data_IF_943040510475
#
_entry.id   IF_943040510475
#
_cell.length_a   1.000
_cell.length_b   1.000
_cell.length_c   1.000
_cell.angle_alpha   90.00
_cell.angle_beta   90.00
_cell.angle_gamma   90.00
#
_symmetry.space_group_name_H-M   'P 1'
#
loop_
_entity.id
_entity.type
_entity.pdbx_description
1 polymer ?
#
# COMPACT_ATOMS: atom_id res chain seq x y z
N UNK A 1 -23.38 39.54 -9.96
CA UNK A 1 -23.14 38.05 -9.51
C UNK A 1 -22.31 36.57 -10.08
N UNK A 2 -21.58 36.30 -9.71
CA UNK A 2 -20.92 35.10 -10.37
C UNK A 2 -21.42 34.33 -10.15
N UNK A 3 -22.02 33.28 -11.56
CA UNK A 3 -23.09 32.19 -11.70
C UNK A 3 -21.82 30.57 -11.58
N UNK A 4 -22.00 29.53 -10.64
CA UNK A 4 -21.22 28.62 -10.58
C UNK A 4 -22.06 27.95 -11.14
N UNK A 5 -21.18 26.58 -11.42
CA UNK A 5 -21.85 25.49 -12.26
C UNK A 5 -22.82 24.55 -11.44
N UNK A 6 -21.76 24.47 -10.16
CA UNK A 6 -22.43 23.41 -9.35
C UNK A 6 -22.42 23.71 -8.02
N UNK A 7 -22.98 23.59 -7.22
CA UNK A 7 -22.97 23.93 -5.36
C UNK A 7 -21.72 24.33 -4.99
N UNK A 8 -21.90 25.00 -4.30
CA UNK A 8 -20.38 25.30 -3.51
C UNK A 8 -20.58 24.44 -2.05
N UNK A 9 -18.86 23.60 -1.66
CA UNK A 9 -19.02 23.24 -0.74
C UNK A 9 -18.22 23.56 0.58
N UNK A 10 -17.46 24.59 -0.07
CA UNK A 10 -16.15 25.44 0.62
C UNK A 10 -16.07 26.76 0.27
N UNK A 11 -15.84 27.73 1.14
CA UNK A 11 -15.51 28.75 0.59
C UNK A 11 -14.63 29.38 1.09
N UNK A 12 -13.34 30.15 0.86
CA UNK A 12 -12.16 30.55 1.33
C UNK A 12 -11.81 31.68 1.29
N UNK A 13 -10.96 32.33 1.86
CA UNK A 13 -10.58 33.96 1.55
C UNK A 13 -9.84 33.88 2.04
N UNK A 14 -8.34 34.77 1.61
CA UNK A 14 -7.02 35.43 1.89
C UNK A 14 -6.74 36.61 1.15
N UNK A 15 -5.25 37.09 1.72
CA UNK A 15 -5.30 38.26 0.92
C UNK A 15 -4.56 38.40 -0.51
N UNK A 16 -4.68 37.31 -1.02
CA UNK A 16 -4.78 36.52 -2.36
C UNK A 16 -5.86 36.73 -3.33
N UNK A 17 -6.84 36.53 -2.70
CA UNK A 17 -8.36 36.40 -3.19
C UNK A 17 -9.14 35.29 -2.43
N UNK A 18 -10.42 35.13 -3.38
CA UNK A 18 -11.65 34.24 -2.99
C UNK A 18 -11.33 33.04 -4.01
N UNK A 19 -11.47 32.10 -2.99
CA UNK A 19 -11.57 30.69 -3.52
C UNK A 19 -12.83 29.58 -3.00
N UNK A 20 -13.91 29.11 -4.39
CA UNK A 20 -15.08 28.23 -4.08
C UNK A 20 -14.60 27.24 -4.60
N UNK A 21 -14.78 26.03 -3.64
CA UNK A 21 -14.89 24.46 -3.59
C UNK A 21 -16.29 24.24 -4.01
N UNK A 22 -16.22 23.43 -4.82
CA UNK A 22 -17.47 22.96 -5.53
C UNK A 22 -16.71 20.91 -5.47
N UNK A 23 -17.62 20.07 -5.51
CA UNK A 23 -17.44 18.54 -5.62
C UNK A 23 -16.40 18.03 -6.72
N UNK A 24 -16.60 18.65 -7.63
CA UNK A 24 -14.99 18.34 -9.29
C UNK A 24 -14.29 19.69 -9.39
N UNK A 25 -14.70 20.65 -8.91
CA UNK A 25 -13.99 21.99 -9.48
C UNK A 25 -13.82 22.83 -8.07
N UNK A 26 -12.30 23.50 -8.54
CA UNK A 26 -12.21 25.07 -8.06
C UNK A 26 -11.81 26.20 -8.13
N UNK A 27 -12.69 27.57 -8.19
CA UNK A 27 -12.57 28.62 -9.12
C UNK A 27 -11.94 29.31 -7.96
N UNK A 28 -11.02 30.32 -8.30
CA UNK A 28 -10.13 31.55 -8.16
C UNK A 28 -10.44 32.81 -8.22
N UNK A 29 -10.72 33.72 -7.95
CA UNK A 29 -11.57 35.06 -8.02
C UNK A 29 -10.48 36.23 -7.07
N UNK A 30 -10.00 37.14 -7.83
CA UNK A 30 -9.82 38.24 -7.40
C UNK A 30 -10.75 39.27 -6.30
N UNK A 31 -10.30 40.26 -5.65
CA UNK A 31 -10.49 41.08 -5.18
C UNK A 31 -12.02 41.66 -5.51
N UNK A 32 -12.25 41.87 -6.94
CA UNK A 32 -13.27 42.42 -7.66
C UNK A 32 -14.08 41.59 -8.71
N UNK A 33 -13.96 40.52 -7.75
CA UNK A 33 -14.75 39.08 -9.13
C UNK A 33 -14.16 38.46 -10.09
N UNK A 34 -13.31 39.30 -10.78
CA UNK A 34 -12.70 38.69 -12.10
C UNK A 34 -12.00 37.05 -11.79
N UNK A 35 -12.38 35.96 -12.58
CA UNK A 35 -12.23 34.66 -12.40
C UNK A 35 -10.18 34.59 -12.65
N UNK A 36 -9.59 34.22 -11.71
CA UNK A 36 -8.07 33.95 -11.89
C UNK A 36 -7.61 32.48 -11.97
N UNK A 37 -8.44 31.67 -11.90
CA UNK A 37 -7.80 30.45 -12.22
C UNK A 37 -9.19 29.36 -12.05
N UNK A 38 -8.68 28.19 -12.57
CA UNK A 38 -10.04 27.24 -12.46
C UNK A 38 -9.15 26.12 -12.47
N UNK A 39 -9.19 25.28 -11.23
CA UNK A 39 -8.73 23.67 -10.98
C UNK A 39 -10.11 22.53 -11.42
N UNK A 40 -10.22 21.85 -12.61
CA UNK A 40 -11.06 20.65 -12.95
C UNK A 40 -11.00 19.36 -12.60
N UNK A 41 -11.13 18.60 -11.38
CA UNK A 41 -11.03 17.24 -11.22
C UNK A 41 -11.00 16.55 -12.61
N UNK A 42 -10.00 15.64 -12.84
CA UNK A 42 -9.48 14.80 -14.05
C UNK A 42 -9.53 13.00 -13.40
N UNK A 43 -10.24 12.77 -12.30
CA UNK A 43 -9.97 11.48 -11.90
C UNK A 43 -11.10 10.78 -11.09
N UNK A 44 -10.90 9.95 -10.36
CA UNK A 44 -11.60 9.43 -9.47
C UNK A 44 -11.74 9.64 -7.83
N UNK A 45 -11.34 11.22 -7.58
CA UNK A 45 -11.19 11.66 -5.89
C UNK A 45 -11.99 13.20 -6.33
N UNK A 46 -12.73 13.74 -5.01
CA UNK A 46 -12.81 14.58 -4.77
C UNK A 46 -12.41 15.39 -4.35
N UNK A 47 -12.60 17.04 -4.52
CA UNK A 47 -11.54 18.30 -3.73
C UNK A 47 -12.78 18.66 -2.52
N UNK A 48 -12.51 18.92 -1.24
CA UNK A 48 -12.77 18.93 0.39
C UNK A 48 -12.51 20.57 0.24
N UNK A 49 -11.61 21.33 0.30
CA UNK A 49 -10.83 22.37 0.13
C UNK A 49 -10.49 23.17 -0.38
N UNK A 50 -9.98 24.48 -0.73
CA UNK A 50 -8.81 25.11 -1.41
C UNK A 50 -8.59 26.19 -1.14
N UNK A 51 -7.10 26.41 -1.17
CA UNK A 51 -7.12 28.15 -1.18
C UNK A 51 -6.49 28.93 -1.96
N UNK A 52 -5.76 30.21 -1.99
CA UNK A 52 -5.40 30.57 -3.16
C UNK A 52 -3.95 31.07 -2.58
N UNK A 53 -2.96 30.76 -3.77
CA UNK A 53 -1.50 31.26 -3.48
C UNK A 53 -1.30 32.08 -4.32
N UNK A 54 -0.31 32.85 -4.44
CA UNK A 54 0.40 33.98 -5.30
C UNK A 54 0.15 33.53 -6.83
N UNK A 55 0.68 32.63 -6.63
CA UNK A 55 0.91 31.42 -7.94
C UNK A 55 0.13 30.44 -8.97
N UNK A 56 -1.20 30.36 -8.05
CA UNK A 56 -1.77 29.18 -8.35
C UNK A 56 -2.81 28.39 -7.01
N UNK A 57 -2.90 27.43 -6.52
CA UNK A 57 -4.04 26.94 -5.55
C UNK A 57 -3.67 25.71 -5.10
N UNK A 58 -3.44 25.69 -3.46
CA UNK A 58 -3.54 24.76 -2.46
C UNK A 58 -4.73 23.68 -3.17
N UNK A 59 -4.98 22.75 -2.85
CA UNK A 59 -6.39 21.70 -2.90
C UNK A 59 -6.27 20.79 -2.22
N UNK A 60 -7.14 20.64 -0.64
CA UNK A 60 -7.40 19.23 0.39
C UNK A 60 -8.20 18.29 -0.82
N UNK A 61 -7.98 17.13 -0.64
CA UNK A 61 -8.63 15.91 -1.66
C UNK A 61 -9.14 15.32 -0.77
N UNK A 62 -10.39 14.03 -1.44
CA UNK A 62 -10.66 13.23 0.02
C UNK A 62 -9.22 12.05 0.34
N UNK A 63 -8.88 11.89 -0.84
CA UNK A 63 -7.87 10.50 -0.98
C UNK A 63 -6.69 10.99 -1.71
N UNK A 64 -6.23 11.80 -2.21
CA UNK A 64 -5.05 12.18 -2.74
C UNK A 64 -4.09 13.33 -2.19
N UNK A 65 -4.39 13.37 -1.06
CA UNK A 65 -3.29 14.26 0.06
C UNK A 65 -4.20 15.89 -0.39
N UNK A 66 -2.87 16.69 -0.90
CA UNK A 66 -2.59 17.56 -1.11
C UNK A 66 -2.23 18.19 -2.64
N UNK A 67 -3.16 18.92 -3.17
CA UNK A 67 -2.88 19.21 -4.68
C UNK A 67 -2.51 20.54 -4.43
N UNK A 68 -1.21 20.72 -5.15
CA UNK A 68 -0.97 21.97 -5.86
C UNK A 68 -0.84 21.77 -7.14
N UNK A 69 -2.12 23.14 -7.25
CA UNK A 69 -2.18 23.35 -8.77
C UNK A 69 -1.32 24.61 -9.18
N UNK A 70 -0.26 24.57 -10.11
CA UNK A 70 0.28 25.82 -10.86
C UNK A 70 0.64 25.63 -12.29
N UNK A 71 -0.01 26.90 -12.81
CA UNK A 71 0.10 27.29 -14.13
C UNK A 71 -0.23 25.93 -15.54
N UNK A 72 -1.50 25.47 -14.55
CA UNK A 72 -2.06 24.30 -15.01
C UNK A 72 -1.38 22.90 -15.07
N UNK A 73 -0.25 22.94 -14.26
CA UNK A 73 0.35 21.75 -13.68
C UNK A 73 0.10 21.42 -12.24
N UNK A 74 -0.30 20.26 -12.50
CA UNK A 74 -1.26 19.81 -10.59
C UNK A 74 0.51 18.69 -10.14
N UNK A 75 1.00 18.70 -8.72
CA UNK A 75 1.77 18.13 -8.29
C UNK A 75 1.01 17.73 -6.71
N UNK A 76 0.68 16.59 -6.66
CA UNK A 76 0.15 15.85 -5.33
C UNK A 76 1.64 16.16 -4.07
N UNK A 77 1.06 16.27 -2.97
CA UNK A 77 1.81 16.35 -1.75
C UNK A 77 1.22 15.25 -0.93
N UNK A 78 1.50 14.34 -1.27
CA UNK A 78 1.16 13.11 0.03
C UNK A 78 2.13 12.96 1.06
N UNK A 79 1.26 13.08 2.22
CA UNK A 79 2.50 12.46 3.68
C UNK A 79 2.98 11.24 3.75
N UNK A 80 4.24 11.02 3.72
CA UNK A 80 4.94 9.54 4.18
C UNK A 80 3.87 8.98 5.12
N UNK A 81 3.50 8.07 4.63
CA UNK A 81 2.51 7.00 5.29
C UNK A 81 2.72 5.98 4.83
N UNK A 82 1.81 4.68 5.51
CA UNK A 82 1.70 3.36 4.75
C UNK A 82 1.06 3.61 3.48
N UNK A 83 1.45 2.25 2.45
CA UNK A 83 0.48 2.21 1.11
C UNK A 83 -0.90 2.31 0.76
N UNK A 84 -1.45 1.37 2.14
CA UNK A 84 -3.05 1.49 2.29
C UNK A 84 -3.47 1.53 3.25
N UNK A 85 -4.65 1.94 3.88
CA UNK A 85 -5.35 1.94 5.78
C UNK A 85 -5.72 0.85 5.83
N UNK A 86 -6.52 -0.29 4.65
CA UNK A 86 -6.33 -1.75 5.33
C UNK A 86 -5.35 -2.34 5.11
N UNK A 87 -4.62 -2.39 6.71
CA UNK A 87 -3.66 -3.73 7.14
C UNK A 87 -4.08 -4.57 7.61
N UNK A 88 -3.64 -5.51 7.07
CA UNK A 88 -4.12 -6.84 7.28
C UNK A 88 -3.46 -7.27 8.90
N UNK A 89 -1.68 -7.18 8.76
CA UNK A 89 -0.80 -7.68 10.06
C UNK A 89 0.37 -6.83 9.62
N UNK A 90 0.52 -6.33 10.99
CA UNK A 90 1.66 -6.34 11.50
C UNK A 90 3.01 -6.70 12.26
N UNK A 91 3.75 -6.54 11.95
CA UNK A 91 4.98 -7.00 12.72
C UNK A 91 6.14 -6.11 12.97
N UNK A 92 6.81 -5.90 14.33
CA UNK A 92 7.99 -5.20 15.39
C UNK A 92 8.62 -6.06 15.67
N UNK A 93 10.25 -5.76 14.96
CA UNK A 93 11.35 -5.96 15.86
C UNK A 93 12.77 -5.37 15.02
N UNK A 94 13.54 -5.38 16.07
CA UNK A 94 14.60 -4.73 15.82
C UNK A 94 14.39 -2.83 15.58
N UNK A 95 13.41 -2.34 16.02
CA UNK A 95 13.51 -0.88 15.43
C UNK A 95 12.48 -0.74 14.00
N UNK A 96 12.06 -1.41 13.45
CA UNK A 96 11.34 -2.12 12.03
C UNK A 96 10.10 -2.18 12.55
N UNK A 97 8.68 -1.40 11.90
CA UNK A 97 7.69 -1.98 12.26
C UNK A 97 7.65 -2.08 10.42
N UNK A 98 6.59 -3.79 10.35
CA UNK A 98 5.97 -3.72 8.91
C UNK A 98 5.26 -4.16 8.63
N UNK A 99 4.31 -3.96 7.72
CA UNK A 99 2.86 -3.65 7.64
C UNK A 99 2.69 -4.42 6.10
N UNK A 100 1.75 -5.89 5.99
CA UNK A 100 0.92 -6.23 5.17
C UNK A 100 -0.27 -5.80 4.89
N UNK A 101 -1.19 -5.97 3.72
CA UNK A 101 -2.24 -5.56 3.23
C UNK A 101 -3.27 -6.29 2.40
N UNK A 102 -2.34 -7.87 2.61
CA UNK A 102 -3.39 -8.62 1.88
C UNK A 102 -4.52 -9.83 3.06
N UNK A 103 -3.93 -11.17 2.84
CA UNK A 103 -4.47 -11.88 3.71
C UNK A 103 -5.45 -13.42 3.39
N UNK A 104 -6.53 -13.14 3.99
CA UNK A 104 -7.76 -14.29 4.00
C UNK A 104 -9.01 -13.90 4.63
N UNK A 105 -10.25 -14.41 4.08
CA UNK A 105 -11.19 -13.55 5.66
C UNK A 105 -11.11 -14.93 6.32
N UNK A 106 -12.40 -14.79 7.40
CA UNK A 106 -12.47 -15.34 8.44
C UNK A 106 -12.42 -16.91 8.01
N UNK A 107 -13.25 -17.32 7.05
CA UNK A 107 -13.02 -18.59 6.09
C UNK A 107 -12.71 -18.96 5.56
N UNK A 108 -11.10 -18.44 5.42
CA UNK A 108 -9.81 -18.45 4.74
C UNK A 108 -10.06 -18.72 3.25
N UNK A 109 -11.07 -17.66 2.99
CA UNK A 109 -11.03 -17.49 1.61
C UNK A 109 -10.18 -16.63 0.67
N UNK A 110 -9.36 -16.77 -0.01
CA UNK A 110 -8.24 -15.79 -0.52
C UNK A 110 -9.08 -14.36 -1.51
N UNK A 111 -10.24 -14.72 -1.50
CA UNK A 111 -10.95 -13.44 -2.66
C UNK A 111 -11.80 -12.62 -1.68
N UNK A 112 -11.53 -11.19 -1.65
CA UNK A 112 -10.41 -10.83 -2.86
C UNK A 112 -9.59 -10.77 -2.94
N UNK A 113 -8.44 -10.88 -3.98
CA UNK A 113 -7.69 -10.80 -4.27
C UNK A 113 -6.76 -9.50 -3.89
N UNK A 114 -5.80 -9.29 -2.88
CA UNK A 114 -5.11 -7.92 -2.99
C UNK A 114 -3.91 -7.67 -3.46
N UNK A 115 -3.53 -6.64 -4.36
CA UNK A 115 -2.57 -7.12 -5.51
C UNK A 115 -1.22 -5.74 -4.79
N UNK A 116 -1.19 -5.84 -3.43
CA UNK A 116 -0.01 -4.71 -2.84
C UNK A 116 1.18 -5.58 -2.47
N UNK A 117 1.76 -4.87 -2.47
CA UNK A 117 2.84 -5.22 -1.77
C UNK A 117 2.94 -5.26 0.02
N UNK A 118 4.43 -4.57 0.85
CA UNK A 118 4.58 -4.73 1.51
C UNK A 118 5.00 -3.03 2.05
N UNK A 119 4.79 -2.67 3.66
CA UNK A 119 5.43 -1.35 3.71
C UNK A 119 6.14 -1.82 5.00
N UNK A 120 7.18 -0.98 5.58
CA UNK A 120 8.47 -0.75 6.41
C UNK A 120 8.29 0.63 6.78
N UNK A 121 8.24 1.00 8.35
CA UNK A 121 9.16 1.58 8.91
C UNK A 121 10.25 1.82 9.58
N UNK A 122 10.98 2.64 9.32
CA UNK A 122 12.52 2.74 9.78
C UNK A 122 13.22 4.43 9.36
N UNK A 123 13.95 4.34 10.02
CA UNK A 123 14.20 5.74 10.45
C UNK A 123 13.33 6.61 9.96
N UNK A 124 12.59 6.76 10.78
CA UNK A 124 11.31 8.03 11.15
C UNK A 124 10.45 7.77 9.58
N UNK A 125 10.45 7.26 8.57
CA UNK A 125 9.75 6.88 7.49
C UNK A 125 9.32 5.81 7.51
N UNK A 126 8.16 5.85 6.68
CA UNK A 126 7.37 4.59 5.83
C UNK A 126 8.05 4.72 4.54
N UNK A 127 8.82 3.10 3.87
CA UNK A 127 8.88 2.46 3.29
C UNK A 127 7.93 1.95 2.39
N UNK A 128 7.55 2.05 0.90
CA UNK A 128 6.28 1.65 0.45
C UNK A 128 6.95 0.34 -1.01
N UNK A 129 7.03 -0.67 -0.57
CA UNK A 129 7.04 -1.96 -1.81
C UNK A 129 6.06 -2.09 -2.65
N UNK A 130 6.33 -2.24 -3.83
CA UNK A 130 4.64 -2.17 -4.88
C UNK A 130 4.90 -3.63 -5.02
N UNK A 131 3.64 -3.84 -5.13
CA UNK A 131 3.48 -5.28 -6.09
C UNK A 131 4.31 -5.83 -7.08
N UNK A 132 4.20 -5.30 -8.16
CA UNK A 132 5.32 -5.23 -9.24
C UNK A 132 6.61 -6.01 -8.95
N UNK A 133 6.73 -5.43 -7.49
CA UNK A 133 8.74 -5.94 -7.21
C UNK A 133 8.31 -7.37 -6.46
N UNK A 134 7.14 -8.11 -6.50
CA UNK A 134 7.48 -9.07 -4.84
C UNK A 134 7.07 -10.06 -6.22
N UNK A 135 7.29 -10.17 -6.98
CA UNK A 135 7.24 -11.62 -8.23
C UNK A 135 6.13 -12.18 -7.61
N UNK A 136 5.04 -11.46 -8.35
CA UNK A 136 3.64 -11.42 -8.84
C UNK A 136 3.04 -12.49 -6.68
N UNK A 137 3.62 -12.12 -5.86
CA UNK A 137 3.02 -12.36 -4.37
C UNK A 137 1.86 -11.79 -3.85
N UNK A 138 0.60 -12.10 -4.23
CA UNK A 138 -0.64 -11.56 -3.91
C UNK A 138 -1.55 -11.87 -2.48
N UNK A 139 -1.71 -11.04 -1.96
CA UNK A 139 -2.28 -11.36 -0.62
C UNK A 139 -1.85 -12.06 0.79
N UNK A 140 -0.05 -11.00 0.86
CA UNK A 140 0.71 -11.05 1.69
C UNK A 140 0.04 -10.43 3.23
N UNK A 141 0.12 -11.23 3.93
CA UNK A 141 -0.13 -11.89 5.17
C UNK A 141 0.67 -12.06 6.82
N UNK A 142 1.30 -13.02 6.66
CA UNK A 142 2.20 -13.19 8.26
C UNK A 142 3.47 -12.66 7.83
N UNK A 143 4.70 -11.88 8.67
CA UNK A 143 5.76 -11.60 8.81
C UNK A 143 6.36 -12.58 10.01
N UNK A 144 7.45 -12.49 9.74
CA UNK A 144 8.57 -13.21 10.29
C UNK A 144 9.72 -13.31 10.05
N UNK A 145 10.62 -12.08 11.11
CA UNK A 145 11.93 -11.90 10.85
C UNK A 145 13.05 -12.73 11.74
N UNK A 146 13.90 -12.68 10.93
CA UNK A 146 15.02 -13.77 11.20
C UNK A 146 15.51 -13.63 12.73
N UNK A 147 15.61 -14.26 13.58
CA UNK A 147 16.33 -14.15 14.66
C UNK A 147 17.90 -13.89 14.64
N UNK A 148 18.53 -14.70 13.83
CA UNK A 148 19.47 -14.81 13.68
C UNK A 148 20.19 -13.92 12.36
N UNK A 149 19.72 -13.08 11.63
CA UNK A 149 20.33 -12.33 10.33
C UNK A 149 19.16 -11.34 10.26
N UNK A 150 19.48 -10.17 10.61
CA UNK A 150 18.63 -8.77 11.15
C UNK A 150 18.52 -8.00 9.44
N UNK A 151 18.79 -8.97 8.37
CA UNK A 151 19.16 -8.21 6.99
C UNK A 151 17.76 -9.73 6.13
N UNK A 152 17.16 -10.38 6.99
CA UNK A 152 16.70 -10.87 6.46
C UNK A 152 14.84 -11.18 6.92
N UNK A 153 13.68 -10.95 6.29
CA UNK A 153 12.81 -11.20 6.67
C UNK A 153 11.74 -11.82 5.99
N UNK A 154 10.48 -12.67 5.94
CA UNK A 154 9.96 -13.57 5.47
C UNK A 154 8.75 -13.42 5.71
N UNK A 155 7.85 -12.86 4.20
CA UNK A 155 6.56 -12.92 3.83
C UNK A 155 5.35 -13.77 3.73
N UNK A 156 4.62 -14.58 4.30
CA UNK A 156 3.52 -15.62 3.40
C UNK A 156 2.91 -14.60 2.86
N UNK A 157 2.54 -15.42 1.22
CA UNK A 157 1.38 -14.85 0.64
C UNK A 157 0.46 -16.20 0.47
N UNK A 158 -0.74 -15.33 1.09
CA UNK A 158 -2.29 -16.46 0.86
C UNK A 158 -2.36 -16.53 -0.77
N UNK A 159 -1.95 -17.34 -1.22
CA UNK A 159 -1.75 -18.05 -2.85
C UNK A 159 -0.95 -17.98 -3.46
N UNK A 160 0.56 -17.59 -3.28
CA UNK A 160 1.58 -17.62 -4.14
C UNK A 160 2.87 -17.79 -3.35
N UNK A 161 2.37 -18.55 -2.35
CA UNK A 161 3.66 -18.71 -1.28
C UNK A 161 4.49 -18.28 -0.15
N UNK A 162 5.94 -18.18 -0.22
CA UNK A 162 6.62 -17.22 1.08
C UNK A 162 7.79 -16.01 0.00
N UNK A 163 7.25 -15.37 0.25
CA UNK A 163 8.27 -14.30 -0.48
C UNK A 163 9.70 -14.25 0.56
N UNK A 164 10.81 -13.88 -0.11
CA UNK A 164 12.32 -13.23 1.10
C UNK A 164 12.30 -12.07 0.69
N UNK A 165 12.64 -11.37 1.63
CA UNK A 165 13.38 -10.08 2.14
C UNK A 165 14.85 -9.93 2.03
N UNK A 166 15.55 -9.54 1.07
CA UNK A 166 16.92 -8.80 2.05
C UNK A 166 17.30 -7.30 1.85
N UNK A 167 17.60 -7.10 3.26
CA UNK A 167 18.20 -5.96 3.72
C UNK A 167 16.23 -4.72 2.80
N UNK A 168 15.41 -5.22 2.88
CA UNK A 168 14.39 -4.50 2.85
C UNK A 168 13.39 -4.88 2.02
N UNK A 169 14.73 -5.53 0.71
CA UNK A 169 13.82 -5.61 -0.74
C UNK A 169 13.89 -6.76 -0.84
N UNK A 170 12.94 -7.19 -1.89
CA UNK A 170 12.56 -8.89 -2.58
C UNK A 170 13.55 -9.24 -3.18
N UNK A 171 13.42 -10.32 -2.87
CA UNK A 171 14.90 -11.19 -3.06
C UNK A 171 14.57 -12.88 -3.76
N UNK A 172 13.29 -13.39 -3.13
CA UNK A 172 12.98 -14.22 -3.71
C UNK A 172 11.64 -14.73 -3.38
N UNK A 173 10.99 -15.59 -4.07
CA UNK A 173 9.65 -16.10 -3.68
C UNK A 173 9.72 -17.79 -3.47
N UNK A 174 9.57 -18.42 -2.76
CA UNK A 174 8.96 -19.45 -2.66
C UNK A 174 7.67 -20.08 -2.96
N UNK A 175 8.31 -20.74 -3.87
CA UNK A 175 6.88 -21.43 -4.57
C UNK A 175 6.97 -23.17 -4.67
N UNK A 176 5.93 -24.02 -5.54
CA UNK A 176 5.98 -25.31 -5.97
C UNK A 176 7.17 -25.64 -6.51
N UNK A 177 7.70 -24.53 -7.33
CA UNK A 177 8.77 -25.50 -8.13
C UNK A 177 10.29 -25.30 -7.91
N UNK A 178 10.32 -24.72 -6.80
CA UNK A 178 11.56 -24.09 -5.70
C UNK A 178 11.77 -24.21 -4.53
N UNK A 179 10.71 -25.20 -3.89
CA UNK A 179 10.48 -25.39 -2.65
C UNK A 179 9.75 -27.05 -2.17
N UNK A 180 9.45 -27.09 -1.17
CA UNK A 180 8.65 -27.84 -0.71
C UNK A 180 7.28 -27.62 -0.78
N UNK A 181 7.22 -26.55 -1.07
CA UNK A 181 5.32 -26.21 -0.86
C UNK A 181 4.44 -26.66 -1.42
N UNK A 182 3.41 -26.83 -1.65
CA UNK A 182 2.28 -27.48 -1.72
C UNK A 182 1.14 -26.31 -2.41
N UNK A 183 0.70 -26.62 -4.08
CA UNK A 183 -0.26 -26.13 -4.57
C UNK A 183 -1.72 -26.32 -3.96
N UNK A 184 -2.46 -25.72 -3.51
CA UNK A 184 -4.00 -26.21 -3.61
C UNK A 184 -4.74 -26.66 -5.00
N UNK A 185 -4.19 -26.29 -5.84
CA UNK A 185 -4.63 -26.38 -7.25
C UNK A 185 -3.73 -27.59 -8.06
N UNK A 186 -4.08 -28.21 -8.59
CA UNK A 186 -3.63 -29.46 -9.44
C UNK A 186 -2.96 -28.89 -10.96
N UNK A 187 -3.27 -28.07 -11.26
CA UNK A 187 -3.24 -27.38 -12.43
C UNK A 187 -2.02 -26.48 -12.13
N UNK A 188 -1.35 -27.08 -13.14
CA UNK A 188 0.47 -26.28 -13.44
C UNK A 188 0.34 -24.38 -13.58
N UNK A 189 -0.92 -24.29 -14.50
CA UNK A 189 -1.38 -23.12 -14.84
C UNK A 189 -1.36 -21.82 -13.45
N UNK A 190 -2.32 -22.69 -12.97
CA UNK A 190 -3.02 -21.85 -11.67
C UNK A 190 -2.48 -22.50 -10.44
N UNK A 191 -1.29 -21.73 -10.04
CA UNK A 191 -0.36 -22.36 -8.59
C UNK A 191 -1.34 -21.16 -7.35
N UNK A 192 -1.87 -21.73 -6.62
CA UNK A 192 -2.51 -21.40 -5.48
C UNK A 192 -2.05 -22.55 -4.04
N UNK A 193 -0.82 -21.53 -3.70
CA UNK A 193 -0.08 -21.94 -2.57
C UNK A 193 -0.17 -21.18 -1.46
N UNK A 194 -1.11 -21.59 -0.46
CA UNK A 194 -1.69 -20.75 0.39
C UNK A 194 -1.22 -20.83 1.99
N UNK A 195 0.05 -20.36 2.06
CA UNK A 195 0.62 -19.95 3.33
C UNK A 195 -0.23 -19.00 4.25
N UNK A 196 -0.59 -18.56 5.29
CA UNK A 196 -1.14 -18.63 6.18
C UNK A 196 -0.55 -17.84 7.65
N UNK A 197 0.50 -18.46 8.21
CA UNK A 197 1.32 -17.66 9.06
C UNK A 197 3.30 -18.18 8.90
N UNK A 198 3.57 -17.77 9.56
CA UNK A 198 5.34 -17.67 9.66
C UNK A 198 5.69 -17.38 10.98
N UNK A 199 6.73 -18.23 11.35
CA UNK A 199 7.39 -18.10 12.44
C UNK A 199 8.60 -18.98 12.94
N UNK A 200 9.54 -18.29 13.91
CA UNK A 200 10.99 -18.52 13.58
C UNK A 200 10.76 -19.57 14.90
N UNK A 201 11.51 -20.12 15.11
CA UNK A 201 11.93 -21.36 16.35
C UNK A 201 13.00 -20.75 17.00
N UNK A 202 13.30 -21.30 18.29
CA UNK A 202 14.52 -20.99 19.04
C UNK A 202 15.98 -21.12 18.10
N UNK A 203 15.78 -22.57 17.17
CA UNK A 203 17.17 -22.89 16.58
C UNK A 203 17.00 -22.30 15.29
N UNK A 204 16.33 -20.90 14.78
CA UNK A 204 16.31 -20.33 13.39
C UNK A 204 15.58 -21.14 12.30
N UNK A 205 14.51 -22.34 12.47
CA UNK A 205 14.04 -22.80 11.86
C UNK A 205 12.93 -21.89 11.60
N UNK A 206 12.38 -22.02 10.38
CA UNK A 206 11.52 -21.36 9.80
C UNK A 206 9.97 -21.81 9.38
N UNK A 207 9.14 -21.78 10.36
CA UNK A 207 7.98 -23.18 9.94
C UNK A 207 6.90 -22.27 9.38
N UNK A 208 6.16 -22.67 8.64
CA UNK A 208 5.37 -22.58 7.68
C UNK A 208 3.77 -23.26 8.13
N UNK A 209 2.40 -22.88 7.95
CA UNK A 209 1.63 -23.26 8.08
C UNK A 209 0.77 -22.73 6.67
N UNK A 210 0.40 -24.21 5.59
CA UNK A 210 -0.27 -23.79 4.50
C UNK A 210 -1.52 -24.54 4.68
N UNK A 211 -2.42 -24.27 4.37
CA UNK A 211 -4.21 -24.53 4.41
C UNK A 211 -4.34 -25.29 2.85
N UNK A 212 -4.91 -26.43 3.41
CA UNK A 212 -6.24 -27.03 2.44
C UNK A 212 -4.55 -27.91 1.48
N UNK A 213 -4.09 -28.32 1.95
CA UNK A 213 -2.73 -29.30 1.56
C UNK A 213 -3.13 -30.76 2.62
N UNK A 214 -2.24 -31.78 2.00
CA UNK A 214 -1.47 -32.98 2.62
C UNK A 214 -0.96 -32.82 3.96
N UNK A 215 0.06 -31.56 3.56
CA UNK A 215 1.53 -31.62 4.45
C UNK A 215 1.21 -30.21 4.81
N UNK A 216 0.52 -29.90 6.02
CA UNK A 216 -0.06 -28.39 6.14
C UNK A 216 1.65 -27.75 6.82
N UNK A 217 1.90 -28.23 7.97
CA UNK A 217 3.33 -27.51 8.57
C UNK A 217 4.39 -28.16 7.97
N UNK A 218 5.59 -27.30 7.80
CA UNK A 218 6.75 -27.17 6.93
C UNK A 218 7.77 -26.35 7.49
N UNK A 219 8.98 -27.07 7.48
CA UNK A 219 10.05 -25.72 7.90
C UNK A 219 11.13 -25.93 7.08
N UNK A 220 11.92 -24.62 7.03
CA UNK A 220 13.25 -24.34 5.93
C UNK A 220 14.03 -23.25 7.22
N UNK A 221 15.20 -24.40 6.78
CA UNK A 221 16.61 -23.75 7.43
C UNK A 221 17.06 -22.44 6.62
N UNK A 222 17.03 -21.20 7.04
CA UNK A 222 17.40 -20.14 5.91
C UNK A 222 19.18 -20.35 5.82
N UNK A 223 19.99 -21.03 6.96
CA UNK A 223 21.38 -20.99 7.28
C UNK A 223 21.86 -22.12 6.16
N UNK A 224 20.88 -23.29 5.71
CA UNK A 224 21.57 -24.48 5.03
C UNK A 224 21.01 -24.38 4.07
N UNK A 225 20.23 -23.77 3.36
CA UNK A 225 19.09 -23.65 2.15
C UNK A 225 18.89 -25.23 2.02
N UNK A 226 17.96 -25.84 3.39
CA UNK A 226 17.05 -27.01 3.25
C UNK A 226 15.83 -26.79 3.83
#
# INVERSE_FOLDING_TARGET
AVNLPTPIIDLRTNAVGVVTTQQNRVDSFDENTGLIDVFVVDGNYQVNTAIALSNGLLIGTNNRGVILWQMGSQNSIIPNGLQDNDVFSISADKGTLWATYGGHSSSFNPDPKRYLGYSYFNNELWNNVKFDSIFGAYNLNSIANDPFNNSKTFISSFGKGILEVLDYEPSRRFSVDNSGLESVSSSPDNEDVRVSALAFDAQGLLWSVSSRIARPLKSYNPNSNQ
#
